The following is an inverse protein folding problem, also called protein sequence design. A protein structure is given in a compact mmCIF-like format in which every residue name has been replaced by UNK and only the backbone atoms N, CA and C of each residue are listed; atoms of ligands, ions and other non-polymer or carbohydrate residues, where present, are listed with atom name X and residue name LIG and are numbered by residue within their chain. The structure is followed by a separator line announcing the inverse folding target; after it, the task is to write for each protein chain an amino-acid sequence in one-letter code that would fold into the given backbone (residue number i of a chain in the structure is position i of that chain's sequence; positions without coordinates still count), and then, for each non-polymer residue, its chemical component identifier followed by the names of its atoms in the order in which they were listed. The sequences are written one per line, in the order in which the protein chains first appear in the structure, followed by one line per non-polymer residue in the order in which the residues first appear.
data_IF_757905341082
#
_entry.id   IF_757905341082
#
_cell.length_a   1.000
_cell.length_b   1.000
_cell.length_c   1.000
_cell.angle_alpha   90.00
_cell.angle_beta   90.00
_cell.angle_gamma   90.00
#
_symmetry.space_group_name_H-M   'P 1'
#
loop_
_entity.id
_entity.type
_entity.pdbx_description
1 polymer ?
#
# COMPACT_ATOMS: atom_id res chain seq x y z
N UNK A 1 19.30 16.43 30.16
CA UNK A 1 19.67 16.95 28.64
C UNK A 1 18.86 16.22 28.10
N UNK A 2 18.26 15.36 27.98
CA UNK A 2 17.25 14.16 27.37
C UNK A 2 15.74 14.55 27.34
N UNK A 3 15.16 15.26 28.27
CA UNK A 3 14.42 16.31 28.08
C UNK A 3 14.06 17.36 27.25
N UNK A 4 14.49 17.38 26.83
CA UNK A 4 14.43 19.21 25.96
C UNK A 4 14.09 18.74 24.41
N UNK A 5 15.12 17.34 24.39
CA UNK A 5 15.05 16.63 23.05
C UNK A 5 13.35 16.23 22.75
N UNK A 6 13.11 15.37 23.73
CA UNK A 6 11.66 14.58 23.75
C UNK A 6 10.44 15.41 23.40
N UNK A 7 10.77 16.69 24.13
CA UNK A 7 9.89 17.78 23.56
C UNK A 7 9.72 18.13 22.65
N UNK A 8 10.84 18.00 21.43
CA UNK A 8 11.00 18.79 20.41
C UNK A 8 10.52 17.75 19.16
N UNK A 9 10.29 16.44 19.86
CA UNK A 9 10.20 15.67 18.78
C UNK A 9 8.43 15.54 18.79
N UNK A 10 7.75 15.14 19.83
CA UNK A 10 5.99 14.86 20.42
C UNK A 10 5.61 16.52 20.00
N UNK A 11 5.92 17.45 19.05
CA UNK A 11 5.43 18.54 18.85
C UNK A 11 3.83 18.51 18.07
N UNK A 12 2.76 18.87 18.06
CA UNK A 12 1.73 18.71 17.70
C UNK A 12 1.90 18.77 15.74
N UNK A 13 2.62 19.99 15.52
CA UNK A 13 2.74 19.40 13.91
C UNK A 13 3.59 18.73 13.79
N UNK A 14 5.02 17.56 14.54
CA UNK A 14 5.92 16.33 14.27
C UNK A 14 4.66 15.39 14.11
N UNK A 15 3.43 15.59 15.36
CA UNK A 15 2.76 14.33 15.18
C UNK A 15 2.02 14.32 13.95
N UNK A 16 0.63 15.71 13.95
CA UNK A 16 0.27 15.53 12.45
C UNK A 16 1.16 15.52 11.37
N UNK A 17 2.06 15.66 11.41
CA UNK A 17 3.27 15.32 9.91
C UNK A 17 3.43 14.00 10.34
N UNK A 18 3.47 12.95 11.15
CA UNK A 18 4.02 11.64 11.50
C UNK A 18 2.73 10.79 10.36
N UNK A 19 1.44 10.95 11.04
CA UNK A 19 0.36 10.89 11.01
C UNK A 19 -0.28 10.76 9.09
N UNK A 20 0.14 11.85 8.71
CA UNK A 20 0.07 12.42 7.52
C UNK A 20 1.13 11.33 6.61
N UNK A 21 2.30 11.44 7.31
CA UNK A 21 3.22 10.67 6.65
C UNK A 21 2.90 8.87 6.27
N UNK A 22 2.65 8.62 7.39
CA UNK A 22 2.06 7.23 7.95
C UNK A 22 0.84 6.64 6.67
N UNK A 23 -0.12 7.97 6.42
CA UNK A 23 -1.17 7.51 5.22
C UNK A 23 -0.55 7.19 4.23
N UNK A 24 0.13 8.59 3.70
CA UNK A 24 0.87 8.76 2.22
C UNK A 24 1.61 7.41 2.26
N UNK A 25 2.56 6.95 2.98
CA UNK A 25 3.13 5.81 2.76
C UNK A 25 2.61 4.67 2.56
N UNK A 26 1.34 4.38 3.70
CA UNK A 26 0.60 3.26 3.08
C UNK A 26 0.06 3.20 1.78
N UNK A 27 -1.07 4.41 1.43
CA UNK A 27 -1.97 4.35 0.73
C UNK A 27 -0.71 4.29 -1.05
N UNK A 28 0.07 5.05 -0.54
CA UNK A 28 0.83 4.95 -1.81
C UNK A 28 0.96 3.96 -2.63
N UNK A 29 1.81 2.93 -1.59
CA UNK A 29 2.60 1.51 -1.56
C UNK A 29 1.36 0.85 -2.20
N UNK A 30 0.32 0.57 -1.49
CA UNK A 30 -1.26 -0.25 -2.12
C UNK A 30 -1.32 -0.08 -3.24
N UNK A 31 -2.00 1.77 -3.57
CA UNK A 31 -2.18 1.92 -4.60
C UNK A 31 -1.06 1.66 -5.81
N UNK A 32 0.14 2.53 -5.75
CA UNK A 32 1.34 1.73 -6.84
C UNK A 32 1.39 0.20 -7.17
N UNK A 33 1.28 -0.69 -6.04
CA UNK A 33 1.67 -2.07 -5.94
C UNK A 33 0.01 -2.36 -6.74
N UNK A 34 -0.61 -2.49 -6.49
CA UNK A 34 -1.88 -3.15 -7.03
C UNK A 34 -2.36 -2.94 -8.03
N UNK A 35 -1.80 -1.34 -8.83
CA UNK A 35 -1.61 -0.85 -9.88
C UNK A 35 -0.58 -1.57 -11.46
N UNK A 36 0.36 -2.18 -10.46
CA UNK A 36 1.43 -2.40 -11.24
C UNK A 36 1.51 -3.70 -11.95
N UNK A 37 1.10 -4.15 -12.96
CA UNK A 37 0.79 -4.99 -13.90
C UNK A 37 1.78 -6.12 -13.96
N UNK A 38 2.72 -5.44 -13.85
CA UNK A 38 4.06 -6.62 -14.27
C UNK A 38 3.92 -7.47 -13.16
N UNK A 39 3.66 -6.82 -11.78
CA UNK A 39 3.89 -8.14 -10.85
C UNK A 39 2.69 -9.58 -11.12
N UNK A 40 1.43 -9.16 -11.94
CA UNK A 40 0.35 -10.09 -11.85
C UNK A 40 0.77 -11.12 -13.57
N UNK A 41 1.43 -9.73 -14.27
CA UNK A 41 2.18 -11.00 -15.61
C UNK A 41 2.62 -12.08 -15.29
N UNK A 42 3.94 -11.63 -14.45
CA UNK A 42 4.90 -12.88 -14.10
C UNK A 42 4.00 -13.84 -13.27
N UNK A 43 3.15 -13.56 -12.66
CA UNK A 43 2.26 -14.47 -11.10
C UNK A 43 1.40 -15.14 -12.28
N UNK A 44 0.85 -14.72 -13.19
CA UNK A 44 -0.42 -15.49 -14.27
C UNK A 44 0.95 -16.28 -14.81
N UNK A 45 2.52 -16.15 -15.53
CA UNK A 45 2.67 -17.16 -16.06
C UNK A 45 4.03 -18.32 -15.27
N UNK A 46 4.26 -17.87 -14.11
CA UNK A 46 4.49 -18.74 -13.11
C UNK A 46 4.10 -19.99 -12.68
N UNK A 47 2.48 -19.42 -12.46
CA UNK A 47 1.59 -20.26 -11.73
C UNK A 47 0.65 -21.30 -13.33
N UNK A 48 1.49 -21.10 -14.51
CA UNK A 48 1.11 -21.87 -15.54
C UNK A 48 -0.44 -22.04 -15.89
N UNK A 49 -1.18 -20.54 -15.36
CA UNK A 49 -2.45 -20.02 -15.68
C UNK A 49 -2.82 -20.25 -16.70
N UNK A 50 -2.51 -19.97 -17.65
CA UNK A 50 -3.07 -20.37 -19.84
C UNK A 50 -3.18 -21.61 -19.59
N UNK A 51 -2.13 -23.03 -19.11
CA UNK A 51 -2.48 -24.32 -19.62
C UNK A 51 -3.51 -24.85 -18.20
N UNK A 52 -3.95 -24.65 -17.02
CA UNK A 52 -4.19 -24.59 -15.92
C UNK A 52 -5.56 -24.87 -16.20
N UNK A 53 -6.11 -23.50 -17.19
CA UNK A 53 -7.56 -23.17 -17.39
C UNK A 53 -7.78 -23.10 -18.85
N UNK A 54 -6.80 -23.95 -19.47
CA UNK A 54 -7.25 -23.89 -20.99
C UNK A 54 -7.43 -22.31 -22.04
N UNK A 55 -7.08 -21.04 -21.19
CA UNK A 55 -7.40 -19.39 -21.53
C UNK A 55 -6.08 -19.24 -22.37
N UNK A 56 -6.35 -18.44 -23.54
CA UNK A 56 -5.11 -18.06 -23.94
C UNK A 56 -4.75 -16.88 -22.88
N UNK A 57 -3.25 -16.88 -22.96
CA UNK A 57 -2.82 -16.10 -21.63
C UNK A 57 -2.98 -14.13 -22.31
N UNK A 58 -3.15 -13.63 -23.21
CA UNK A 58 -4.04 -12.89 -23.88
C UNK A 58 -5.54 -12.09 -22.97
N UNK A 59 -6.11 -13.78 -23.10
CA UNK A 59 -7.21 -13.18 -22.54
C UNK A 59 -7.73 -12.94 -21.26
N UNK A 60 -6.86 -14.29 -20.69
CA UNK A 60 -6.51 -13.77 -18.73
C UNK A 60 -5.68 -12.48 -18.60
N UNK A 61 -5.06 -12.09 -19.21
CA UNK A 61 -4.22 -10.23 -19.29
C UNK A 61 -5.49 -9.27 -19.29
N UNK A 62 -6.26 -9.45 -20.47
CA UNK A 62 -7.38 -9.05 -21.13
C UNK A 62 -8.53 -8.41 -19.44
N UNK A 63 -8.89 -9.67 -19.09
CA UNK A 63 -9.75 -9.54 -17.68
C UNK A 63 -9.08 -9.29 -16.81
N UNK A 64 -7.82 -9.08 -16.90
CA UNK A 64 -7.21 -8.32 -15.56
C UNK A 64 -6.76 -7.31 -15.77
N UNK A 65 -6.42 -6.85 -16.52
CA UNK A 65 -6.45 -5.20 -17.12
C UNK A 65 -7.43 -4.54 -17.30
N UNK A 66 -8.86 -4.93 -17.16
CA UNK A 66 -10.20 -4.46 -17.06
C UNK A 66 -10.19 -3.95 -15.92
N UNK A 67 -10.01 -5.18 -14.86
CA UNK A 67 -10.48 -5.16 -13.29
C UNK A 67 -9.25 -3.68 -12.92
N UNK A 68 -8.15 -3.68 -13.32
CA UNK A 68 -7.24 -2.37 -12.77
C UNK A 68 -7.75 -1.17 -13.47
N UNK A 69 -8.07 -1.31 -14.84
CA UNK A 69 -8.73 0.14 -14.96
C UNK A 69 -10.23 0.47 -14.51
N UNK A 70 -10.71 -0.75 -14.00
CA UNK A 70 -12.02 -0.55 -12.97
C UNK A 70 -11.63 0.33 -12.23
N UNK A 71 -10.58 0.08 -11.14
CA UNK A 71 -10.25 0.31 -10.05
C UNK A 71 -9.58 1.80 -9.96
N UNK A 72 -9.41 2.04 -11.28
CA UNK A 72 -9.13 3.86 -11.13
C UNK A 72 -9.96 4.48 -10.86
N UNK A 73 -9.37 5.57 -9.96
CA UNK A 73 -10.30 6.59 -9.86
C UNK A 73 -11.01 7.97 -10.60
N UNK A 74 -10.60 7.51 -11.63
CA UNK A 74 -10.82 7.95 -13.25
C UNK A 74 -11.86 7.26 -13.91
N UNK A 75 -12.30 6.18 -14.13
CA UNK A 75 -13.02 5.25 -14.09
C UNK A 75 -14.43 5.68 -14.20
N UNK A 76 -15.48 5.62 -15.17
CA UNK A 76 -16.89 5.75 -14.95
C UNK A 76 -17.78 4.55 -15.61
N UNK A 77 -18.66 4.01 -14.92
CA UNK A 77 -19.28 3.12 -15.49
C UNK A 77 -18.94 1.60 -14.97
N UNK A 78 -19.74 0.26 -15.37
CA UNK A 78 -19.59 -1.18 -14.82
C UNK A 78 -18.41 -1.84 -14.89
N UNK A 79 -18.24 -2.55 -13.89
CA UNK A 79 -16.45 -3.76 -14.63
C UNK A 79 -17.54 -4.42 -15.65
N UNK A 80 -16.98 -4.26 -16.96
CA UNK A 80 -17.32 -5.80 -17.52
C UNK A 80 -15.63 -6.16 -17.94
N UNK A 81 -16.19 -7.76 -17.75
CA UNK A 81 -15.11 -8.62 -18.43
C UNK A 81 -15.22 -9.00 -19.52
N UNK A 82 -13.92 -8.76 -20.55
CA UNK A 82 -13.77 -9.06 -22.05
C UNK A 82 -14.56 -10.46 -22.48
N UNK A 83 -13.91 -11.41 -21.83
CA UNK A 83 -14.18 -12.92 -21.98
C UNK A 83 -15.08 -13.68 -21.05
N UNK A 84 -14.92 -12.97 -19.44
CA UNK A 84 -15.43 -13.79 -18.35
C UNK A 84 -16.91 -13.54 -18.11
N UNK A 85 -17.90 -14.31 -17.86
CA UNK A 85 -19.46 -13.99 -17.51
C UNK A 85 -18.71 -13.57 -15.47
N UNK A 86 -19.68 -12.88 -15.07
CA UNK A 86 -19.85 -12.54 -13.36
C UNK A 86 -20.99 -12.53 -12.90
N UNK A 87 -21.47 -13.06 -11.62
CA UNK A 87 -22.74 -13.08 -10.87
C UNK A 87 -23.30 -11.82 -10.75
N UNK A 88 -24.15 -11.76 -10.15
CA UNK A 88 -25.25 -10.24 -9.16
C UNK A 88 -23.82 -10.24 -8.40
N UNK A 89 -23.56 -11.77 -7.61
CA UNK A 89 -22.92 -11.52 -6.25
C UNK A 89 -21.32 -10.85 -6.56
N UNK A 90 -20.68 -11.48 -7.44
CA UNK A 90 -19.79 -11.11 -8.22
C UNK A 90 -19.30 -9.50 -8.08
N UNK A 91 -20.31 -9.31 -9.05
CA UNK A 91 -20.41 -7.35 -9.28
C UNK A 91 -20.70 -6.68 -8.46
N UNK A 92 -21.27 -6.68 -7.22
CA UNK A 92 -21.64 -6.50 -6.04
C UNK A 92 -20.13 -6.53 -5.41
N UNK A 93 -19.14 -7.79 -4.79
CA UNK A 93 -17.95 -7.68 -4.45
C UNK A 93 -17.06 -6.67 -5.49
N UNK A 94 -17.10 -7.02 -6.19
CA UNK A 94 -16.07 -5.75 -7.11
C UNK A 94 -16.41 -4.34 -6.92
N UNK A 95 -18.02 -3.73 -6.85
CA UNK A 95 -18.19 -2.45 -6.63
C UNK A 95 -17.98 -2.03 -4.90
N UNK A 96 -17.83 -2.90 -4.15
CA UNK A 96 -17.15 -2.79 -2.86
C UNK A 96 -15.78 -2.50 -2.50
N UNK A 97 -14.87 -3.39 -3.83
CA UNK A 97 -13.78 -3.15 -3.96
C UNK A 97 -12.92 -1.94 -4.20
N UNK A 98 -14.05 -1.69 -5.50
CA UNK A 98 -13.81 -0.05 -6.06
C UNK A 98 -13.98 0.73 -5.24
N UNK A 99 -14.91 0.80 -4.69
CA UNK A 99 -15.53 1.95 -3.26
C UNK A 99 -13.93 2.15 -2.08
N UNK A 100 -13.47 0.92 -1.86
CA UNK A 100 -12.17 0.62 -1.23
C UNK A 100 -10.62 1.58 -1.80
N UNK A 101 -10.99 1.10 -3.58
CA UNK A 101 -9.85 1.60 -4.00
C UNK A 101 -10.25 3.34 -4.18
N UNK A 102 -10.96 3.32 -4.78
CA UNK A 102 -11.43 4.87 -4.96
C UNK A 102 -10.71 5.75 -3.53
N UNK A 103 -11.23 5.18 -2.58
CA UNK A 103 -11.13 5.49 -1.26
C UNK A 103 -9.15 6.12 -0.44
N UNK A 104 -8.58 4.53 -1.08
CA UNK A 104 -7.12 4.91 -0.77
C UNK A 104 -6.17 6.10 -2.03
N UNK A 105 -6.98 6.09 -3.10
CA UNK A 105 -6.78 6.74 -3.98
C UNK A 105 -6.57 8.45 -3.63
N UNK A 106 -8.03 8.81 -2.91
CA UNK A 106 -8.26 9.84 -2.31
C UNK A 106 -7.10 10.11 -1.09
N UNK A 107 -7.08 9.59 -0.17
CA UNK A 107 -6.40 9.21 1.26
C UNK A 107 -5.29 9.83 0.45
N UNK A 108 -4.40 9.32 -0.80
CA UNK A 108 -3.34 9.23 -1.17
C UNK A 108 -2.76 10.89 -1.91
N UNK A 109 -3.93 11.54 -2.07
CA UNK A 109 -3.70 12.85 -3.20
C UNK A 109 -3.81 13.59 -1.78
N UNK A 110 -4.90 13.46 -0.94
CA UNK A 110 -5.30 14.28 0.33
C UNK A 110 -3.85 14.29 1.05
N UNK A 111 -3.55 12.66 1.66
CA UNK A 111 -2.23 12.96 2.16
C UNK A 111 -0.92 13.65 2.10
N UNK A 112 -0.83 13.74 0.78
CA UNK A 112 0.15 13.95 -0.43
C UNK A 112 0.43 15.90 0.00
N UNK A 113 -0.86 15.94 -0.84
CA UNK A 113 -1.09 17.61 -0.59
C UNK A 113 -0.71 18.39 0.97
N UNK A 114 -1.20 17.54 1.62
CA UNK A 114 -1.08 18.32 2.92
C UNK A 114 -0.01 17.78 3.94
N UNK A 115 0.96 16.79 3.27
CA UNK A 115 2.16 16.70 3.75
C UNK A 115 3.52 17.45 3.16
N UNK A 116 3.36 17.13 2.06
CA UNK A 116 4.68 17.88 1.39
C UNK A 116 4.93 19.25 1.93
N UNK A 117 3.67 20.54 1.23
CA UNK A 117 3.68 21.59 1.91
C UNK A 117 3.99 21.73 2.98
N UNK A 118 3.61 20.84 4.22
CA UNK A 118 3.55 21.32 5.56
C UNK A 118 5.16 20.41 5.70
N UNK A 119 5.89 19.77 5.27
CA UNK A 119 7.14 19.23 6.05
C UNK A 119 7.96 20.25 5.37
N UNK A 120 7.86 20.47 3.99
CA UNK A 120 8.78 21.68 3.70
C UNK A 120 8.67 22.73 4.51
N UNK A 121 7.52 23.46 4.94
CA UNK A 121 7.37 24.56 5.64
C UNK A 121 8.02 24.12 7.00
N UNK A 122 7.94 23.31 7.42
CA UNK A 122 8.79 22.45 8.74
C UNK A 122 10.12 22.75 8.73
N UNK A 123 10.74 22.35 7.68
CA UNK A 123 12.03 21.75 7.29
C UNK A 123 12.97 23.12 7.18
N UNK A 124 11.89 24.15 6.27
CA UNK A 124 12.73 25.14 5.97
C UNK A 124 12.72 26.17 7.22
N UNK A 125 11.72 26.55 7.82
CA UNK A 125 11.35 27.47 9.08
C UNK A 125 11.54 27.12 10.17
N UNK A 126 11.11 25.91 10.60
CA UNK A 126 11.71 25.11 12.37
C UNK A 126 13.09 24.80 12.42
N UNK A 127 13.22 24.41 11.22
CA UNK A 127 14.42 23.19 10.74
C UNK A 127 13.97 21.73 11.77
N UNK A 128 13.07 22.08 12.27
CA UNK A 128 12.93 20.37 12.75
C UNK A 128 12.14 19.21 11.70
N UNK A 129 13.02 18.06 12.55
CA UNK A 129 12.65 16.92 11.28
C UNK A 129 12.11 15.70 12.25
N UNK A 130 11.65 15.92 13.68
CA UNK A 130 10.60 14.69 14.25
C UNK A 130 9.70 14.10 14.02
N UNK A 131 8.78 14.28 12.75
CA UNK A 131 8.46 14.04 11.83
C UNK A 131 8.78 12.73 10.58
N UNK A 132 10.47 13.04 10.72
CA UNK A 132 11.16 11.51 9.75
C UNK A 132 11.61 10.52 10.74
N UNK A 133 11.44 10.96 12.24
CA UNK A 133 11.66 9.46 13.05
C UNK A 133 10.24 9.11 13.37
N UNK A 134 9.35 9.63 13.43
CA UNK A 134 7.80 9.47 14.28
C UNK A 134 7.12 8.59 13.17
N UNK A 135 7.11 8.84 12.09
CA UNK A 135 6.56 7.96 10.86
C UNK A 135 7.10 6.88 10.73
N UNK A 136 8.62 6.64 10.59
CA UNK A 136 8.65 5.48 10.26
C UNK A 136 8.32 4.50 10.95
N UNK A 137 8.91 5.04 12.68
CA UNK A 137 8.15 3.72 13.89
C UNK A 137 6.86 3.64 13.89
N UNK A 138 6.29 4.47 13.68
CA UNK A 138 4.52 3.77 13.42
C UNK A 138 4.58 2.94 12.51
N UNK A 139 4.46 3.72 11.48
CA UNK A 139 4.54 2.60 10.62
C UNK A 139 5.43 1.26 10.58
N UNK A 140 6.35 1.20 10.60
CA UNK A 140 7.25 0.04 10.92
C UNK A 140 6.32 -1.52 12.13
N UNK A 141 5.56 -0.64 13.38
CA UNK A 141 4.48 -1.54 13.92
C UNK A 141 3.89 -1.78 13.15
N UNK A 142 3.10 -1.27 12.38
CA UNK A 142 1.46 -1.24 11.82
C UNK A 142 2.23 -2.15 10.92
N UNK A 143 3.10 -2.27 9.50
CA UNK A 143 3.77 -2.99 8.55
C UNK A 143 4.33 -4.34 9.32
N UNK A 144 4.87 -4.41 9.83
CA UNK A 144 5.77 -5.65 10.95
C UNK A 144 4.73 -6.25 11.83
N UNK A 145 3.44 -6.28 12.23
CA UNK A 145 2.63 -6.86 12.49
C UNK A 145 1.12 -7.43 11.68
N UNK A 146 1.37 -7.05 10.57
CA UNK A 146 0.90 -7.10 9.25
C UNK A 146 1.74 -8.22 8.60
N UNK A 147 2.64 -8.12 8.50
CA UNK A 147 3.95 -8.53 7.77
C UNK A 147 3.74 -10.12 8.64
N UNK A 148 4.19 -10.15 10.36
CA UNK A 148 4.14 -11.66 11.14
C UNK A 148 2.75 -11.98 10.75
N UNK A 149 1.78 -11.45 11.01
CA UNK A 149 0.62 -12.22 10.43
C UNK A 149 0.39 -13.24 9.83
N UNK A 150 0.53 -12.13 8.50
CA UNK A 150 0.18 -12.92 7.09
C UNK A 150 1.19 -14.29 6.68
N UNK A 151 2.50 -14.08 7.68
CA UNK A 151 3.80 -14.88 6.83
C UNK A 151 2.92 -15.83 7.92
N UNK A 152 2.54 -15.91 8.99
CA UNK A 152 2.15 -17.18 9.92
C UNK A 152 1.79 -17.87 9.81
N UNK A 153 0.43 -17.35 8.73
CA UNK A 153 -0.68 -17.99 8.49
C UNK A 153 -1.49 -16.97 7.72
N UNK A 154 -1.29 -17.29 6.34
CA UNK A 154 -1.85 -16.62 5.07
C UNK A 154 -3.02 -16.65 4.84
N UNK A 155 -3.72 -17.94 5.15
CA UNK A 155 -5.11 -18.54 4.60
C UNK A 155 -5.79 -17.55 5.90
N UNK A 156 -5.45 -17.71 6.51
CA UNK A 156 -6.52 -16.68 7.86
C UNK A 156 -6.35 -15.21 7.80
N UNK A 157 -5.17 -15.05 7.58
CA UNK A 157 -5.07 -13.27 7.41
C UNK A 157 -5.89 -13.20 5.88
N UNK A 158 -6.37 -13.93 5.36
CA UNK A 158 -6.77 -13.47 3.82
C UNK A 158 -8.28 -13.75 4.39
N UNK A 159 -8.51 -14.27 4.84
CA UNK A 159 -9.84 -14.96 5.29
C UNK A 159 -10.40 -13.53 6.28
N UNK A 160 -9.76 -13.33 7.48
CA UNK A 160 -9.64 -12.72 8.43
C UNK A 160 -10.42 -11.14 7.99
N UNK A 161 -9.12 -10.90 6.74
CA UNK A 161 -9.33 -9.30 5.72
C UNK A 161 -10.60 -9.21 5.27
N UNK A 162 -11.10 -9.73 4.24
CA UNK A 162 -12.28 -9.50 4.08
C UNK A 162 -13.39 -10.06 4.71
N UNK A 163 -13.16 -10.59 6.06
CA UNK A 163 -14.61 -10.11 7.05
C UNK A 163 -14.58 -8.92 7.73
N UNK A 164 -13.28 -8.10 7.65
CA UNK A 164 -12.89 -6.78 8.30
C UNK A 164 -13.54 -5.42 6.95
N UNK A 165 -13.32 -6.06 6.02
CA UNK A 165 -14.03 -4.98 4.68
C UNK A 165 -15.35 -5.60 4.54
N UNK A 166 -15.57 -6.39 4.29
CA UNK A 166 -17.19 -6.88 3.61
C UNK A 166 -17.76 -7.28 4.93
N UNK A 167 -19.12 -7.28 4.41
CA UNK A 167 -20.15 -7.83 5.68
C UNK A 167 -21.17 -9.18 5.13
N UNK A 168 -20.79 -9.76 3.99
CA UNK A 168 -21.17 -10.44 2.86
C UNK A 168 -19.97 -11.57 2.61
N UNK A 169 -20.63 -12.74 2.44
CA UNK A 169 -19.41 -13.56 2.16
C UNK A 169 -19.47 -13.37 0.41
N UNK A 170 -19.58 -12.45 -0.36
CA UNK A 170 -19.57 -12.25 -1.67
C UNK A 170 -18.32 -12.33 -3.14
N UNK A 171 -17.06 -12.64 -1.67
CA UNK A 171 -16.03 -12.61 -1.97
C UNK A 171 -15.28 -14.22 -2.17
N UNK A 172 -16.63 -14.96 -2.10
CA UNK A 172 -16.31 -16.05 -1.67
C UNK A 172 -16.87 -16.81 -3.36
N UNK A 173 -15.92 -16.57 -4.36
CA UNK A 173 -16.87 -16.88 -6.16
C UNK A 173 -16.64 -17.90 -6.26
N UNK A 174 -17.76 -18.66 -6.99
CA UNK A 174 -18.35 -19.85 -7.40
C UNK A 174 -17.48 -19.76 -8.73
N UNK A 175 -16.50 -20.63 -9.40
CA UNK A 175 -15.90 -20.72 -10.83
C UNK A 175 -16.89 -21.02 -11.46
N UNK A 176 -17.60 -21.17 -11.41
CA UNK A 176 -18.58 -21.33 -12.74
C UNK A 176 -19.78 -20.11 -13.22
N UNK A 177 -19.56 -19.55 -11.90
CA UNK A 177 -20.72 -18.23 -12.61
C UNK A 177 -19.35 -16.81 -12.25
N UNK A 178 -18.60 -17.12 -11.60
CA UNK A 178 -17.30 -16.02 -11.17
C UNK A 178 -16.33 -16.75 -11.45
N UNK A 179 -15.79 -16.91 -12.90
CA UNK A 179 -14.02 -17.91 -13.13
C UNK A 179 -13.16 -16.87 -13.16
N UNK A 180 -13.47 -15.93 -12.69
CA UNK A 180 -12.49 -14.58 -12.46
C UNK A 180 -11.48 -15.15 -11.10
N UNK A 181 -11.66 -15.63 -10.08
CA UNK A 181 -10.94 -16.47 -9.34
C UNK A 181 -10.16 -17.09 -9.06
N UNK A 182 -10.04 -18.03 -10.62
CA UNK A 182 -9.34 -18.97 -10.80
C UNK A 182 -7.81 -18.13 -11.62
N UNK A 183 -8.25 -16.97 -11.84
CA UNK A 183 -7.26 -15.96 -12.64
C UNK A 183 -6.78 -15.30 -11.27
N UNK A 184 -7.19 -15.11 -10.12
CA UNK A 184 -6.93 -14.16 -9.27
C UNK A 184 -6.30 -15.24 -7.70
N UNK A 185 -5.84 -15.98 -7.99
CA UNK A 185 -5.21 -16.96 -6.96
C UNK A 185 -4.57 -15.94 -5.64
N UNK A 186 -4.59 -16.29 -4.27
CA UNK A 186 -4.73 -15.89 -3.13
C UNK A 186 -3.08 -16.00 -2.88
N UNK A 187 -1.92 -16.79 -3.85
CA UNK A 187 -0.72 -16.37 -4.22
C UNK A 187 -0.39 -15.17 -4.60
N UNK A 188 -1.33 -14.56 -5.71
CA UNK A 188 -0.49 -13.30 -6.12
C UNK A 188 -1.42 -11.87 -5.58
N UNK A 189 -2.05 -12.42 -4.37
CA UNK A 189 -2.64 -11.30 -3.41
C UNK A 189 -1.68 -11.29 -1.93
N UNK A 190 -1.19 -12.66 -1.91
CA UNK A 190 0.23 -12.75 -1.17
C UNK A 190 1.51 -11.86 -1.78
N UNK A 191 1.78 -12.14 -2.75
CA UNK A 191 3.04 -11.14 -3.59
C UNK A 191 2.65 -9.72 -3.23
N UNK A 192 1.47 -9.45 -3.91
CA UNK A 192 0.99 -7.82 -3.61
C UNK A 192 1.23 -7.08 -2.08
N UNK A 193 0.85 -8.19 -1.24
CA UNK A 193 1.49 -7.89 0.07
C UNK A 193 2.55 -7.57 0.59
N UNK A 194 3.52 -8.76 -0.02
CA UNK A 194 5.11 -8.64 0.13
C UNK A 194 5.53 -7.17 -0.30
N UNK A 195 5.13 -7.10 -1.36
CA UNK A 195 5.30 -6.11 -2.66
C UNK A 195 4.98 -4.51 -1.78
N UNK A 196 3.92 -4.37 -1.03
CA UNK A 196 3.60 -3.52 -0.40
C UNK A 196 4.53 -3.40 1.08
N UNK A 197 5.01 -4.32 1.52
CA UNK A 197 5.41 -4.41 2.70
C UNK A 197 7.06 -3.81 2.36
N UNK A 198 7.88 -4.27 1.12
CA UNK A 198 8.70 -4.01 0.63
C UNK A 198 9.36 -2.92 0.22
N UNK A 199 7.83 -1.93 -0.30
CA UNK A 199 8.01 -0.83 -0.86
C UNK A 199 7.50 0.32 0.40
N UNK A 200 7.23 -0.22 2.00
CA UNK A 200 6.63 0.41 2.77
C UNK A 200 8.22 0.34 3.33
N UNK A 201 8.99 -0.62 3.35
CA UNK A 201 10.27 -0.71 4.15
C UNK A 201 11.51 0.46 3.40
N UNK A 202 11.53 0.24 2.40
CA UNK A 202 12.23 0.87 1.80
C UNK A 202 11.72 2.59 1.70
N UNK A 203 10.68 3.25 1.84
CA UNK A 203 10.02 4.46 2.17
C UNK A 203 10.68 4.80 3.51
N UNK A 204 10.64 3.80 4.51
CA UNK A 204 10.87 4.29 6.09
C UNK A 204 12.66 4.41 5.83
N UNK A 205 13.51 3.84 5.44
CA UNK A 205 14.72 3.98 5.14
C UNK A 205 14.85 5.36 4.67
N UNK A 206 14.28 5.67 3.74
CA UNK A 206 14.35 6.77 3.11
C UNK A 206 14.13 8.16 4.29
N UNK A 207 13.71 7.92 4.84
CA UNK A 207 12.67 8.69 5.80
C UNK A 207 13.76 8.67 7.17
N UNK A 208 14.26 7.69 7.23
CA UNK A 208 15.30 7.77 8.48
C UNK A 208 16.71 8.23 8.06
N UNK A 209 17.07 8.04 6.47
CA UNK A 209 18.48 8.57 5.88
C UNK A 209 17.73 10.30 6.05
N UNK A 210 16.99 10.62 5.32
CA UNK A 210 16.43 11.87 5.72
C UNK A 210 16.54 12.63 7.17
N UNK A 211 16.42 11.98 8.17
CA UNK A 211 16.56 12.72 9.71
C UNK A 211 17.94 12.09 9.41
N UNK A 212 18.89 11.43 9.77
CA UNK A 212 20.02 11.15 9.96
C UNK A 212 21.27 11.91 9.43
N UNK A 213 21.31 11.77 7.83
CA UNK A 213 22.16 12.35 7.33
C UNK A 213 22.38 13.79 7.10
N UNK A 214 21.85 14.42 7.30
CA UNK A 214 22.36 16.16 7.66
C UNK A 214 22.65 16.33 9.11
N UNK A 215 22.63 15.42 10.26
CA UNK A 215 23.54 15.22 11.70
C UNK A 215 24.50 15.01 11.62
N UNK A 216 24.99 13.78 10.76
CA UNK A 216 26.39 13.53 10.23
C UNK A 216 27.07 14.64 9.90
N UNK A 217 26.65 15.24 8.79
CA UNK A 217 27.11 16.54 8.29
C UNK A 217 27.45 17.60 9.02
N UNK A 218 26.60 17.84 9.59
CA UNK A 218 26.91 19.15 10.90
C UNK A 218 27.81 18.72 11.88
N UNK A 219 28.12 17.57 12.36
CA UNK A 219 29.14 16.93 13.27
C UNK A 219 30.29 16.48 12.52
N UNK A 220 30.35 16.46 11.62
CA UNK A 220 31.77 16.34 10.86
C UNK A 220 32.18 18.03 10.58
N UNK A 221 31.01 18.76 10.25
CA UNK A 221 32.12 20.25 10.15
C UNK A 221 32.32 21.00 11.79
N UNK A 222 31.60 20.17 12.28
CA UNK A 222 32.30 21.30 13.84
C UNK A 222 33.56 21.36 13.97
N UNK A 223 34.09 22.40 14.60
CA UNK A 223 35.65 22.74 14.64
C UNK A 223 35.86 21.88 15.87
N UNK A 224 36.93 20.49 15.78
CA UNK A 224 37.65 20.39 17.01
C UNK A 224 37.96 21.17 18.12
N UNK A 225 37.34 21.58 19.40
CA UNK A 225 37.74 21.80 20.05
C UNK A 225 39.39 21.37 20.57
N UNK A 226 40.35 22.28 20.23
CA UNK A 226 41.56 21.84 20.82
C UNK A 226 41.43 21.62 22.64
N UNK A 227 41.94 20.29 23.22
CA UNK A 227 42.33 20.04 24.46
C UNK A 227 43.69 21.43 24.56
#
# INVERSE_FOLDING_TARGET
MRTADSKRLFTPVNLLLAALGVCLIISFSVVLILNFRPIYYHDMTAMDLAERYQMPEEEIRANYDALIDYNSLFFRGELHFPTLPMSEEGRIHFEEVKRIFDGLQILLILSAVCFFPLAFYQLRRHKNRGFLLLMPVITAVIAGLTGILSVVNWEWFFTAFHHVLFRNDYWLFDPETDPIINLLPDAFFFHCLMGILAMVAGLLLLSLAGYVLPQHVHRARAPKKNS
#
